data_IF_084902316444
#
_entry.id   IF_084902316444
#
_cell.length_a   1.000
_cell.length_b   1.000
_cell.length_c   1.000
_cell.angle_alpha   90.00
_cell.angle_beta   90.00
_cell.angle_gamma   90.00
#
_symmetry.space_group_name_H-M   'P 1'
#
loop_
_entity.id
_entity.type
_entity.pdbx_description
1 polymer ?
#
# COMPACT_ATOMS: atom_id res chain seq x y z
N UNK A 1 -53.60 58.11 15.83
CA UNK A 1 -52.46 56.48 15.76
C UNK A 1 -51.57 57.50 14.40
N UNK A 2 -50.78 58.39 14.41
CA UNK A 2 -49.37 57.83 14.56
C UNK A 2 -48.54 57.52 13.79
N UNK A 3 -47.50 58.60 13.30
CA UNK A 3 -46.01 58.05 13.08
C UNK A 3 -45.78 56.96 11.85
N UNK A 4 -44.84 57.48 11.19
CA UNK A 4 -43.80 58.32 10.52
C UNK A 4 -42.85 57.34 9.63
N UNK A 5 -42.04 57.97 8.73
CA UNK A 5 -40.55 58.36 8.15
C UNK A 5 -40.02 56.82 8.38
N UNK A 6 -39.00 56.23 6.89
CA UNK A 6 -37.83 56.06 6.73
C UNK A 6 -37.89 55.43 5.63
N UNK A 7 -37.43 56.33 4.47
CA UNK A 7 -36.04 56.44 3.88
C UNK A 7 -34.56 55.12 4.32
N UNK A 8 -34.11 54.78 2.98
CA UNK A 8 -32.96 53.69 2.35
C UNK A 8 -32.93 52.61 2.91
N UNK A 9 -32.37 51.42 1.95
CA UNK A 9 -31.29 50.73 1.86
C UNK A 9 -31.59 50.25 0.59
N UNK A 10 -31.10 50.47 -0.73
CA UNK A 10 -30.71 49.26 -1.35
C UNK A 10 -29.37 48.69 -1.11
N UNK A 11 -29.99 47.33 -0.01
CA UNK A 11 -29.21 46.25 0.15
C UNK A 11 -28.36 45.27 -1.24
N UNK A 12 -27.39 45.59 -1.62
CA UNK A 12 -26.83 44.95 -2.63
C UNK A 12 -26.34 43.63 -2.06
N UNK A 13 -26.94 42.81 -1.90
CA UNK A 13 -26.26 41.17 -1.51
C UNK A 13 -25.33 40.73 -2.63
N UNK A 14 -23.92 41.30 -2.35
CA UNK A 14 -22.80 40.53 -2.87
C UNK A 14 -23.35 39.14 -2.74
N UNK A 15 -23.78 38.19 -3.47
CA UNK A 15 -23.97 37.06 -3.86
C UNK A 15 -22.59 36.63 -4.05
N UNK A 16 -21.51 36.05 -2.65
CA UNK A 16 -20.40 35.07 -2.15
C UNK A 16 -20.92 34.24 -3.09
N UNK A 17 -20.09 34.28 -4.43
CA UNK A 17 -19.84 33.30 -5.34
C UNK A 17 -19.14 32.30 -4.16
N UNK A 18 -19.32 31.40 -3.44
CA UNK A 18 -18.79 30.14 -3.02
C UNK A 18 -19.07 29.27 -4.44
N UNK A 19 -17.59 29.54 -4.99
CA UNK A 19 -17.20 28.62 -6.04
C UNK A 19 -17.28 27.42 -5.66
N UNK A 20 -18.30 26.52 -5.88
CA UNK A 20 -18.64 25.12 -5.66
C UNK A 20 -18.03 24.91 -6.93
N UNK A 21 -16.73 24.41 -7.56
CA UNK A 21 -16.15 23.77 -8.14
C UNK A 21 -17.23 22.09 -8.38
N UNK A 22 -18.72 22.11 -9.03
CA UNK A 22 -19.09 21.31 -9.11
C UNK A 22 -19.03 21.06 -10.82
N UNK A 23 -17.51 20.60 -11.28
CA UNK A 23 -17.66 19.55 -12.56
C UNK A 23 -16.68 18.71 -11.71
N UNK A 24 -16.77 17.17 -12.22
CA UNK A 24 -15.94 16.04 -12.02
C UNK A 24 -14.91 16.66 -13.08
N UNK A 25 -13.77 17.11 -12.56
CA UNK A 25 -12.23 17.50 -13.05
C UNK A 25 -11.95 16.53 -14.05
N UNK A 26 -11.87 15.89 -15.34
CA UNK A 26 -11.47 15.08 -15.93
C UNK A 26 -10.09 15.07 -15.62
N UNK A 27 -9.20 15.95 -15.04
CA UNK A 27 -7.79 15.65 -14.92
C UNK A 27 -7.50 15.35 -14.11
N UNK A 28 -9.01 14.44 -12.78
CA UNK A 28 -8.39 13.86 -11.65
C UNK A 28 -8.82 12.46 -12.06
N UNK A 29 -8.17 11.38 -11.95
CA UNK A 29 -8.94 10.04 -11.63
C UNK A 29 -8.79 9.31 -9.81
N UNK A 30 -9.98 8.65 -9.90
CA UNK A 30 -10.02 8.24 -8.31
C UNK A 30 -9.29 6.93 -8.73
N UNK A 31 -8.06 6.68 -7.56
CA UNK A 31 -6.98 5.63 -7.30
C UNK A 31 -8.06 4.86 -6.14
N UNK A 32 -8.52 5.43 -5.48
CA UNK A 32 -8.95 4.97 -4.11
C UNK A 32 -9.67 5.71 -3.11
N UNK A 33 -10.46 4.69 -2.55
CA UNK A 33 -11.86 5.56 -1.88
C UNK A 33 -12.26 4.72 -0.21
N UNK A 34 -12.18 5.56 0.64
CA UNK A 34 -12.80 5.13 1.61
C UNK A 34 -13.95 6.12 2.41
N UNK A 35 -14.47 5.28 3.30
CA UNK A 35 -15.32 6.17 4.52
C UNK A 35 -15.02 7.30 4.48
N UNK A 36 -13.60 7.90 4.91
CA UNK A 36 -13.36 9.31 5.47
C UNK A 36 -12.84 9.51 4.41
N UNK A 37 -11.98 9.50 3.32
CA UNK A 37 -11.11 10.13 2.32
C UNK A 37 -11.36 9.46 1.12
N UNK A 38 -10.97 9.94 -0.21
CA UNK A 38 -10.65 9.53 -1.44
C UNK A 38 -9.23 10.31 -2.18
N UNK A 39 -8.60 9.66 -2.82
CA UNK A 39 -7.24 9.69 -3.34
C UNK A 39 -7.77 9.91 -4.72
N UNK A 40 -7.31 10.60 -5.33
CA UNK A 40 -7.45 10.79 -6.84
C UNK A 40 -6.04 11.29 -7.41
N UNK A 41 -5.58 10.72 -8.52
CA UNK A 41 -4.29 10.77 -9.40
C UNK A 41 -4.34 11.55 -10.21
N UNK A 42 -3.70 12.77 -10.69
CA UNK A 42 -3.42 13.91 -11.87
C UNK A 42 -3.03 13.13 -12.97
N UNK A 43 -3.65 13.00 -14.13
CA UNK A 43 -3.62 12.66 -15.18
C UNK A 43 -2.60 13.46 -15.92
N UNK A 44 -1.61 12.52 -16.54
CA UNK A 44 -0.63 13.20 -17.43
C UNK A 44 0.42 13.58 -16.37
N UNK A 45 0.64 13.63 -15.04
CA UNK A 45 1.27 14.28 -13.66
C UNK A 45 2.71 13.17 -14.33
N UNK A 46 2.32 12.05 -14.44
CA UNK A 46 3.47 10.80 -13.88
C UNK A 46 4.44 10.77 -14.89
N UNK A 47 5.85 10.75 -14.45
CA UNK A 47 6.94 10.41 -15.12
C UNK A 47 8.35 9.33 -14.40
N UNK A 48 9.17 9.14 -15.02
CA UNK A 48 10.76 8.39 -14.36
C UNK A 48 10.88 9.92 -13.45
N UNK A 49 11.47 9.58 -12.06
CA UNK A 49 11.94 10.26 -10.94
C UNK A 49 13.18 9.63 -10.41
N UNK A 50 13.96 10.14 -9.92
CA UNK A 50 14.77 10.31 -8.96
C UNK A 50 14.05 10.09 -7.54
N UNK A 51 14.23 8.47 -6.52
CA UNK A 51 14.44 8.51 -5.50
C UNK A 51 15.42 8.04 -4.83
N UNK A 52 15.86 9.27 -3.41
CA UNK A 52 17.15 9.24 -2.97
C UNK A 52 17.87 9.70 -3.95
N UNK A 53 19.31 9.15 -4.17
CA UNK A 53 20.53 8.95 -5.02
C UNK A 53 20.81 8.67 -6.47
N UNK A 54 19.78 7.77 -6.54
CA UNK A 54 20.04 6.83 -7.63
C UNK A 54 19.28 7.81 -8.87
N UNK A 55 19.70 7.62 -9.86
CA UNK A 55 19.03 8.21 -11.31
C UNK A 55 17.98 7.32 -11.64
N UNK A 56 16.84 8.24 -11.94
CA UNK A 56 15.95 7.57 -13.28
C UNK A 56 15.31 5.76 -12.42
N UNK A 57 15.31 5.66 -11.31
CA UNK A 57 14.96 4.54 -10.44
C UNK A 57 13.50 4.69 -9.93
N UNK A 58 13.06 5.38 -10.02
CA UNK A 58 11.42 5.73 -9.87
C UNK A 58 10.59 6.28 -10.16
N UNK A 59 9.00 5.65 -10.50
CA UNK A 59 7.75 6.59 -10.99
C UNK A 59 7.28 7.60 -9.86
N UNK A 60 6.66 9.00 -10.48
CA UNK A 60 6.17 9.77 -9.28
C UNK A 60 4.75 10.26 -10.33
N UNK A 61 4.08 10.48 -9.63
CA UNK A 61 2.70 11.16 -10.20
C UNK A 61 1.99 11.96 -9.11
N UNK A 62 1.47 12.75 -9.42
CA UNK A 62 0.72 13.74 -8.12
C UNK A 62 -0.64 13.25 -7.80
N UNK A 63 -0.75 13.32 -6.72
CA UNK A 63 -2.02 13.01 -6.30
C UNK A 63 -2.49 13.95 -5.00
N UNK A 64 -3.70 13.44 -5.48
CA UNK A 64 -4.84 14.77 -4.17
C UNK A 64 -5.15 13.80 -3.04
N UNK A 65 -5.93 14.29 -1.86
CA UNK A 65 -6.44 13.41 -0.86
C UNK A 65 -7.12 14.22 -0.65
N UNK A 66 -9.08 13.96 -0.61
CA UNK A 66 -9.87 14.60 0.08
C UNK A 66 -10.13 14.63 0.90
N UNK A 67 -10.51 14.94 2.23
CA UNK A 67 -10.95 14.14 3.48
C UNK A 67 -12.57 14.82 3.14
N UNK A 68 -13.36 13.42 3.15
CA UNK A 68 -14.75 13.43 2.87
C UNK A 68 -15.69 14.47 4.18
N UNK A 69 -14.76 14.14 5.28
CA UNK A 69 -15.59 15.14 6.52
C UNK A 69 -15.61 16.63 6.02
N UNK A 70 -14.09 16.69 5.90
CA UNK A 70 -14.64 18.68 6.55
C UNK A 70 -13.86 19.04 4.83
N UNK A 71 -14.28 18.49 3.72
CA UNK A 71 -14.40 18.81 2.62
C UNK A 71 -13.02 19.62 2.00
N UNK A 72 -12.07 19.27 2.48
CA UNK A 72 -10.28 19.54 2.58
C UNK A 72 -9.92 18.59 1.44
N UNK A 73 -8.68 18.99 0.45
CA UNK A 73 -7.81 18.77 -0.33
C UNK A 73 -6.75 18.69 0.37
N UNK A 74 -5.66 17.97 0.45
CA UNK A 74 -4.35 18.27 0.33
C UNK A 74 -3.50 17.72 -1.10
N UNK A 75 -2.20 18.16 -1.54
CA UNK A 75 -1.55 17.70 -3.02
C UNK A 75 -0.58 17.21 -2.43
N UNK A 76 -0.45 16.06 -2.65
CA UNK A 76 0.89 15.45 -2.37
C UNK A 76 1.67 14.92 -3.89
N UNK A 77 3.24 14.37 -3.86
CA UNK A 77 4.11 13.76 -4.55
C UNK A 77 4.31 12.30 -4.36
N UNK A 78 4.09 11.21 -4.85
CA UNK A 78 4.40 9.70 -4.93
C UNK A 78 4.86 9.33 -5.17
N UNK A 79 5.95 8.43 -4.89
CA UNK A 79 7.41 7.64 -5.66
C UNK A 79 6.94 6.26 -5.42
N UNK A 80 7.42 5.40 -6.52
CA UNK A 80 7.48 3.94 -6.14
C UNK A 80 9.03 3.65 -7.18
N UNK A 81 9.50 2.92 -6.38
CA UNK A 81 10.81 2.47 -6.96
C UNK A 81 9.91 1.13 -8.21
N UNK A 82 11.07 1.66 -9.45
CA UNK A 82 10.81 0.67 -10.90
C UNK A 82 11.50 -0.53 -10.52
N UNK A 83 12.26 -1.11 -9.42
CA UNK A 83 12.24 -2.69 -8.83
C UNK A 83 11.22 -3.07 -8.32
N UNK A 84 10.68 -1.82 -7.33
CA UNK A 84 9.49 -2.12 -6.59
C UNK A 84 8.34 -3.02 -7.72
N UNK A 85 7.89 -2.57 -8.91
CA UNK A 85 7.18 -2.67 -9.69
C UNK A 85 7.39 -3.59 -10.39
N UNK A 86 8.37 -4.21 -10.63
CA UNK A 86 8.98 -5.85 -11.14
C UNK A 86 9.03 -6.40 -10.19
N UNK A 87 9.51 -6.31 -8.88
CA UNK A 87 8.81 -7.07 -8.27
C UNK A 87 8.12 -7.45 -7.43
N UNK A 88 7.02 -6.90 -7.42
CA UNK A 88 5.15 -6.68 -7.43
C UNK A 88 4.97 -6.00 -5.47
N UNK A 89 5.88 -5.43 -4.91
CA UNK A 89 6.00 -5.01 -3.35
C UNK A 89 6.92 -4.12 -3.61
N UNK A 90 6.65 -3.68 -2.40
CA UNK A 90 8.20 -2.47 -2.30
C UNK A 90 7.50 -1.14 -1.31
N UNK A 91 7.90 -0.16 -1.30
CA UNK A 91 7.27 0.68 -0.31
C UNK A 91 6.55 2.13 -1.77
N UNK A 92 5.52 2.75 -1.16
CA UNK A 92 4.48 4.01 -1.76
C UNK A 92 5.94 5.14 -0.99
N UNK A 93 6.39 6.07 -1.11
CA UNK A 93 6.90 7.09 -0.87
C UNK A 93 5.91 8.32 -0.69
N UNK A 94 5.61 9.32 0.28
CA UNK A 94 4.52 10.04 -0.22
C UNK A 94 5.91 11.39 0.37
N UNK A 95 5.49 12.48 -0.98
CA UNK A 95 6.36 13.81 -0.68
C UNK A 95 5.64 14.79 -0.59
N UNK A 96 6.28 15.80 0.04
CA UNK A 96 5.03 17.56 -0.53
C UNK A 96 5.12 17.65 -2.03
N UNK A 97 4.60 18.75 -2.16
CA UNK A 97 4.81 19.38 -3.41
C UNK A 97 6.10 19.76 -3.32
N UNK A 98 6.70 20.68 -2.54
CA UNK A 98 8.06 20.67 -2.37
C UNK A 98 9.26 19.72 -2.40
N UNK A 99 9.02 18.30 -2.40
CA UNK A 99 9.59 17.26 -2.26
C UNK A 99 10.00 16.60 -1.22
N UNK A 100 9.84 17.11 0.43
CA UNK A 100 9.73 16.93 1.48
C UNK A 100 9.86 15.40 1.44
N UNK A 101 10.23 14.27 2.09
CA UNK A 101 9.49 13.26 2.78
C UNK A 101 8.68 13.11 4.00
N UNK A 102 7.48 13.09 3.36
CA UNK A 102 6.44 13.10 4.52
C UNK A 102 6.47 11.36 5.34
N UNK A 103 6.60 10.27 4.39
CA UNK A 103 6.74 9.01 4.98
C UNK A 103 6.48 8.09 4.06
N UNK A 104 6.23 6.83 4.58
CA UNK A 104 6.47 5.65 3.37
C UNK A 104 5.49 4.67 4.12
N UNK A 105 4.69 3.63 3.00
CA UNK A 105 3.98 3.23 3.25
C UNK A 105 4.29 1.71 2.56
N UNK A 106 4.18 0.31 2.73
CA UNK A 106 4.55 -1.37 2.03
C UNK A 106 3.43 -1.19 1.45
N UNK A 107 3.28 -1.63 0.06
CA UNK A 107 2.56 -1.58 -0.75
C UNK A 107 2.64 -3.41 -1.69
N UNK A 108 1.88 -4.04 -2.01
CA UNK A 108 1.75 -5.30 -2.60
C UNK A 108 0.95 -4.90 -4.09
N UNK A 109 1.19 -5.41 -5.51
CA UNK A 109 0.56 -4.48 -6.83
C UNK A 109 -0.85 -5.80 -6.19
N UNK A 110 -1.76 -5.18 -6.57
CA UNK A 110 -2.83 -6.03 -7.00
C UNK A 110 -3.49 -6.14 -5.28
N UNK A 111 -3.15 -5.52 -4.64
CA UNK A 111 -3.76 -5.80 -3.11
C UNK A 111 -4.63 -4.56 -2.85
N UNK A 112 -5.10 -4.92 -1.64
CA UNK A 112 -6.66 -4.51 -1.13
C UNK A 112 -6.41 -2.81 -0.12
N UNK A 113 -5.20 -2.20 -0.07
CA UNK A 113 -4.98 -1.20 0.66
C UNK A 113 -4.95 -0.45 0.01
N UNK A 114 -4.99 1.03 0.43
CA UNK A 114 -4.81 2.40 -0.19
C UNK A 114 -3.51 2.42 -0.57
N UNK A 115 -2.11 2.03 0.30
CA UNK A 115 -1.23 2.14 -0.63
C UNK A 115 -1.14 1.26 -1.78
N UNK A 116 -1.45 -0.18 -1.35
CA UNK A 116 -1.62 -1.03 -2.84
C UNK A 116 -2.40 -0.03 -3.99
N UNK A 117 -3.15 0.35 -3.56
CA UNK A 117 -3.83 1.34 -4.95
C UNK A 117 -2.93 2.00 -5.71
N UNK A 118 -2.38 2.71 -4.34
CA UNK A 118 -1.48 4.04 -5.40
C UNK A 118 -0.47 3.46 -6.32
N UNK A 119 0.44 2.36 -5.22
CA UNK A 119 1.64 1.85 -5.59
C UNK A 119 0.75 1.11 -6.99
N UNK A 120 0.32 0.53 -6.89
CA UNK A 120 -0.15 -0.07 -8.30
C UNK A 120 -0.76 0.59 -9.47
N UNK A 121 -1.21 1.58 -9.08
CA UNK A 121 -1.17 3.06 -9.97
C UNK A 121 0.04 3.24 -10.72
N UNK A 122 1.02 3.57 -9.69
CA UNK A 122 2.46 4.04 -10.21
C UNK A 122 3.27 2.97 -11.26
N UNK A 123 3.03 1.61 -10.42
CA UNK A 123 3.42 1.00 -11.68
C UNK A 123 2.85 0.48 -13.19
N UNK A 124 1.48 0.55 -13.12
CA UNK A 124 0.55 0.55 -14.03
C UNK A 124 0.64 1.88 -15.56
N UNK A 125 1.00 2.74 -14.30
CA UNK A 125 0.87 3.82 -15.60
C UNK A 125 2.38 4.06 -15.97
N UNK A 126 3.65 3.58 -15.27
CA UNK A 126 5.03 3.06 -16.39
C UNK A 126 4.96 2.38 -17.36
N UNK A 127 4.03 1.07 -16.75
CA UNK A 127 3.68 0.20 -17.87
C UNK A 127 3.15 0.98 -19.44
N UNK A 128 2.39 1.17 -19.24
CA UNK A 128 1.71 2.27 -20.16
C UNK A 128 2.09 2.72 -20.55
N UNK A 129 3.12 3.86 -20.10
CA UNK A 129 4.31 4.72 -20.90
C UNK A 129 5.52 3.94 -21.33
N UNK A 130 5.71 2.74 -20.86
CA UNK A 130 6.86 2.38 -21.60
C UNK A 130 6.43 0.76 -22.66
N UNK A 131 4.97 0.78 -22.64
CA UNK A 131 4.72 -0.61 -23.11
C UNK A 131 5.02 -1.53 -22.43
N UNK A 132 5.30 -1.81 -22.04
CA UNK A 132 5.98 -2.92 -21.43
C UNK A 132 5.16 -3.57 -19.78
N UNK A 133 4.51 -4.58 -19.87
CA UNK A 133 4.24 -4.77 -18.54
C UNK A 133 4.97 -5.16 -17.52
N UNK A 134 5.24 -4.61 -16.54
CA UNK A 134 6.43 -4.78 -15.52
C UNK A 134 6.12 -6.01 -14.52
N UNK A 135 4.96 -6.46 -14.60
CA UNK A 135 4.50 -7.39 -13.35
C UNK A 135 2.75 -7.63 -14.39
N UNK A 136 2.36 -9.07 -14.44
CA UNK A 136 0.62 -9.07 -14.75
C UNK A 136 0.74 -9.76 -13.55
N UNK A 137 -0.77 -9.48 -13.33
CA UNK A 137 -1.37 -10.07 -12.45
C UNK A 137 -2.17 -11.10 -12.74
N UNK A 138 -1.84 -12.46 -11.64
CA UNK A 138 -1.82 -13.94 -11.45
C UNK A 138 -3.29 -14.61 -11.08
N UNK A 139 -4.20 -13.56 -11.17
CA UNK A 139 -5.30 -13.88 -10.21
C UNK A 139 -5.03 -14.07 -8.72
N UNK A 140 -5.85 -14.60 -8.16
CA UNK A 140 -5.82 -14.50 -6.52
C UNK A 140 -4.93 -15.84 -5.87
N UNK A 141 -3.68 -15.16 -6.00
CA UNK A 141 -2.67 -15.76 -5.14
C UNK A 141 -1.99 -15.89 -3.90
N UNK A 142 -3.28 -15.26 -3.26
CA UNK A 142 -3.00 -15.12 -1.57
C UNK A 142 -3.96 -16.13 -0.97
N UNK A 143 -3.13 -17.33 -0.08
CA UNK A 143 -3.83 -18.19 0.83
C UNK A 143 -3.71 -17.81 2.19
N UNK A 144 -4.92 -17.98 2.69
CA UNK A 144 -4.71 -17.93 4.33
C UNK A 144 -4.23 -19.58 4.42
N UNK A 145 -3.60 -19.27 5.46
CA UNK A 145 -2.90 -20.30 5.57
C UNK A 145 -3.09 -20.47 7.31
N UNK A 146 -4.31 -19.08 8.15
CA UNK A 146 -4.31 -19.71 9.53
C UNK A 146 -5.33 -18.42 9.96
N UNK A 147 -5.91 -18.48 10.73
CA UNK A 147 -6.60 -17.45 11.73
C UNK A 147 -6.58 -17.83 13.38
N UNK A 148 -6.70 -16.50 13.55
CA UNK A 148 -6.10 -16.53 15.41
C UNK A 148 -8.04 -16.67 15.51
N UNK A 149 -7.88 -17.81 16.55
CA UNK A 149 -9.42 -17.96 17.14
C UNK A 149 -9.87 -17.18 17.54
N UNK A 150 -9.50 -16.68 18.83
CA UNK A 150 -9.86 -15.44 19.29
C UNK A 150 -10.07 -13.95 18.78
N UNK A 151 -9.77 -13.40 18.24
CA UNK A 151 -9.70 -12.01 17.05
C UNK A 151 -10.08 -12.55 15.79
N UNK A 152 -9.88 -13.40 15.33
CA UNK A 152 -10.58 -13.87 13.87
C UNK A 152 -9.48 -13.27 13.04
N UNK A 153 -8.27 -12.29 13.43
CA UNK A 153 -6.94 -12.42 12.33
C UNK A 153 -6.55 -13.75 11.84
N UNK A 154 -6.38 -12.80 10.51
CA UNK A 154 -5.75 -13.79 9.25
C UNK A 154 -4.27 -13.64 8.81
N UNK A 155 -4.07 -14.45 8.65
CA UNK A 155 -2.36 -14.86 7.81
C UNK A 155 -2.85 -15.51 6.46
N UNK A 156 -1.87 -14.66 5.63
CA UNK A 156 -1.88 -15.57 4.29
C UNK A 156 -0.66 -15.34 3.66
N UNK A 157 -0.33 -16.65 2.91
CA UNK A 157 0.83 -16.42 1.73
C UNK A 157 0.74 -15.83 0.40
N UNK A 158 1.69 -15.12 0.02
CA UNK A 158 1.26 -14.55 -1.95
C UNK A 158 2.06 -15.91 -2.34
N UNK A 159 1.59 -16.99 -2.41
CA UNK A 159 1.92 -18.25 -3.33
C UNK A 159 3.16 -18.13 -4.24
N UNK A 160 2.59 -17.04 -5.21
CA UNK A 160 3.60 -16.78 -6.44
C UNK A 160 4.84 -15.91 -5.83
N UNK A 161 5.31 -15.92 -4.77
CA UNK A 161 6.19 -15.35 -4.43
C UNK A 161 7.11 -15.82 -3.02
N UNK A 162 6.80 -17.11 -3.49
CA UNK A 162 7.68 -18.18 -2.85
C UNK A 162 8.84 -18.30 -3.38
N UNK A 163 9.95 -17.92 -3.08
CA UNK A 163 11.47 -18.68 -3.68
C UNK A 163 12.81 -19.21 -2.30
N UNK A 164 13.24 -19.33 -2.86
CA UNK A 164 14.90 -20.19 -2.03
C UNK A 164 15.46 -18.86 -2.16
N UNK A 165 16.26 -18.55 -0.75
CA UNK A 165 17.24 -17.25 -0.95
C UNK A 165 18.37 -17.87 0.15
N UNK A 166 19.12 -17.16 0.24
CA UNK A 166 20.37 -17.27 1.43
C UNK A 166 20.19 -15.70 2.21
N UNK A 167 19.77 -16.63 3.76
CA UNK A 167 19.50 -15.83 4.64
C UNK A 167 20.16 -16.26 5.89
N UNK A 168 21.07 -15.33 6.77
CA UNK A 168 21.83 -15.46 7.64
C UNK A 168 23.19 -16.49 7.09
N UNK A 169 23.55 -16.93 5.96
CA UNK A 169 24.28 -17.51 5.15
C UNK A 169 23.72 -18.88 5.06
N UNK A 170 22.29 -18.85 5.35
CA UNK A 170 21.61 -20.41 5.14
C UNK A 170 21.15 -20.17 3.79
N UNK A 171 21.09 -21.27 3.44
CA UNK A 171 19.68 -21.54 2.55
C UNK A 171 18.65 -21.50 2.76
N UNK A 172 17.13 -20.84 2.41
CA UNK A 172 16.31 -20.43 3.67
C UNK A 172 14.99 -20.61 1.94
N UNK A 173 14.22 -20.46 2.55
CA UNK A 173 12.69 -20.57 1.96
C UNK A 173 12.05 -19.05 2.22
N UNK A 174 11.77 -17.87 2.04
CA UNK A 174 11.19 -16.93 1.57
C UNK A 174 9.59 -16.62 1.17
N UNK A 175 8.66 -16.17 1.95
CA UNK A 175 7.53 -15.76 0.87
C UNK A 175 6.96 -14.21 1.88
N UNK A 176 6.00 -13.63 0.84
CA UNK A 176 5.49 -12.70 1.35
C UNK A 176 4.07 -12.97 2.27
N UNK A 177 3.86 -12.01 3.16
CA UNK A 177 2.84 -12.35 4.24
C UNK A 177 2.05 -11.56 4.22
N UNK A 178 0.52 -11.82 4.17
CA UNK A 178 -0.40 -10.65 4.84
C UNK A 178 -0.93 -10.78 5.93
N UNK A 179 -1.11 -9.93 7.10
CA UNK A 179 -1.92 -9.86 8.44
C UNK A 179 -3.03 -9.24 8.49
N UNK A 180 -3.94 -9.89 8.18
CA UNK A 180 -5.63 -8.97 8.31
C UNK A 180 -5.69 -9.06 9.90
N UNK A 181 -6.25 -7.78 10.27
CA UNK A 181 -6.52 -7.45 11.55
C UNK A 181 -7.57 -6.80 11.38
N UNK A 182 -8.83 -8.13 11.64
CA UNK A 182 -10.31 -7.71 11.26
C UNK A 182 -10.97 -7.05 11.99
N UNK A 183 -10.52 -6.77 13.57
CA UNK A 183 -10.77 -5.67 14.64
C UNK A 183 -10.68 -4.37 13.91
N UNK A 184 -9.77 -4.04 13.74
CA UNK A 184 -9.23 -2.47 13.03
C UNK A 184 -9.20 -2.11 11.67
N UNK A 185 -9.89 -3.46 10.78
CA UNK A 185 -10.00 -3.36 9.02
C UNK A 185 -8.22 -2.47 8.67
N UNK A 186 -7.40 -3.40 8.88
CA UNK A 186 -5.66 -3.01 8.41
C UNK A 186 -5.12 -4.33 8.10
N UNK A 187 -4.42 -3.89 7.04
CA UNK A 187 -4.21 -5.46 6.80
C UNK A 187 -2.63 -4.64 6.53
N UNK A 188 -1.30 -5.57 7.11
CA UNK A 188 0.12 -5.57 7.23
C UNK A 188 0.31 -6.54 6.26
N UNK A 189 2.08 -5.76 6.03
CA UNK A 189 2.50 -6.87 4.90
C UNK A 189 3.68 -7.02 5.46
N UNK A 190 4.72 -8.30 5.21
CA UNK A 190 5.98 -8.67 5.75
C UNK A 190 6.39 -9.52 5.14
N UNK A 191 7.40 -10.41 5.10
CA UNK A 191 8.42 -11.44 4.08
C UNK A 191 8.48 -12.40 5.67
N UNK A 192 8.03 -13.61 5.41
CA UNK A 192 8.98 -14.64 6.18
C UNK A 192 9.82 -15.42 5.52
N UNK A 193 11.19 -15.54 6.43
CA UNK A 193 12.08 -16.75 6.00
C UNK A 193 12.49 -17.47 6.90
N UNK A 194 12.64 -18.84 6.20
CA UNK A 194 12.85 -20.14 7.24
C UNK A 194 13.94 -21.03 6.07
N UNK A 195 15.13 -21.38 7.21
CA UNK A 195 16.13 -22.62 6.70
C UNK A 195 15.24 -23.63 6.25
N UNK A 196 15.82 -23.99 5.22
CA UNK A 196 15.02 -25.31 4.29
C UNK A 196 16.25 -26.28 5.05
N UNK A 197 16.81 -26.54 5.68
CA UNK A 197 17.36 -27.29 6.88
C UNK A 197 16.24 -27.94 7.71
N UNK A 198 15.44 -26.69 8.54
CA UNK A 198 14.74 -26.27 9.31
C UNK A 198 13.53 -26.89 8.84
N UNK A 199 12.64 -26.50 8.12
CA UNK A 199 11.93 -27.27 7.05
C UNK A 199 11.95 -29.05 7.42
N UNK A 200 13.01 -29.34 7.08
CA UNK A 200 13.19 -30.65 6.67
C UNK A 200 13.29 -31.36 7.98
N UNK A 201 13.27 -30.62 8.97
CA UNK A 201 13.90 -31.02 10.47
C UNK A 201 12.56 -31.13 11.38
N UNK A 202 11.41 -30.17 10.76
CA UNK A 202 10.19 -30.22 11.73
C UNK A 202 10.24 -28.75 12.82
N UNK A 203 11.43 -28.23 12.61
CA UNK A 203 11.18 -27.01 13.66
C UNK A 203 12.89 -26.06 13.79
N UNK A 204 12.67 -25.00 13.95
CA UNK A 204 13.82 -24.00 14.07
C UNK A 204 12.92 -22.30 13.94
N UNK A 205 14.15 -21.11 13.55
CA UNK A 205 14.09 -20.47 14.45
C UNK A 205 13.13 -19.43 12.73
N UNK A 206 11.79 -19.39 12.58
CA UNK A 206 11.60 -17.87 11.76
C UNK A 206 11.83 -16.28 11.70
N UNK A 207 12.03 -15.99 11.16
CA UNK A 207 12.10 -14.89 10.85
C UNK A 207 11.00 -13.83 10.06
N UNK A 208 10.89 -12.55 10.52
CA UNK A 208 9.95 -12.06 9.75
C UNK A 208 10.54 -10.46 9.53
N UNK A 209 10.48 -10.39 8.44
CA UNK A 209 10.99 -9.00 7.55
C UNK A 209 10.10 -8.05 7.04
N UNK A 210 10.68 -6.46 7.20
CA UNK A 210 10.05 -6.17 6.24
C UNK A 210 10.56 -6.04 5.02
N UNK A 211 10.05 -5.12 3.99
CA UNK A 211 10.57 -4.89 2.69
C UNK A 211 12.43 -4.27 2.56
N UNK A 212 12.32 -3.75 2.55
CA UNK A 212 13.96 -3.75 3.08
C UNK A 212 14.98 -4.58 3.71
N UNK A 213 14.23 -5.68 4.14
CA UNK A 213 14.84 -6.84 4.62
C UNK A 213 15.71 -6.86 5.89
N UNK A 214 14.74 -5.92 6.67
CA UNK A 214 15.50 -5.47 8.14
C UNK A 214 14.92 -6.37 8.85
N UNK A 215 15.20 -7.16 10.02
CA UNK A 215 14.29 -8.11 10.86
C UNK A 215 13.24 -7.18 11.67
N UNK A 216 12.22 -7.67 11.57
CA UNK A 216 11.12 -7.19 12.85
C UNK A 216 11.04 -8.24 14.00
N UNK A 217 11.11 -9.21 13.15
CA UNK A 217 11.50 -10.34 14.32
C UNK A 217 11.24 -11.26 14.43
N UNK A 218 11.83 -12.69 15.34
CA UNK A 218 12.43 -13.89 15.39
C UNK A 218 11.96 -14.65 16.23
N UNK A 219 11.23 -15.94 15.91
CA UNK A 219 10.37 -16.75 16.86
C UNK A 219 11.19 -18.39 16.39
N UNK A 220 11.44 -18.60 17.79
CA UNK A 220 11.62 -20.43 17.86
C UNK A 220 9.94 -21.21 17.88
N UNK A 221 9.94 -21.70 16.55
CA UNK A 221 8.76 -23.29 16.69
C UNK A 221 9.48 -24.41 15.98
N UNK A 222 7.72 -25.16 16.48
CA UNK A 222 8.43 -26.06 15.72
C UNK A 222 6.61 -26.38 14.70
N UNK A 223 7.29 -27.16 13.40
CA UNK A 223 6.04 -27.16 12.76
C UNK A 223 5.09 -28.09 13.20
N UNK A 224 3.87 -27.69 12.66
CA UNK A 224 2.69 -28.58 13.25
C UNK A 224 2.16 -28.62 14.17
N UNK A 225 2.68 -27.80 15.14
CA UNK A 225 2.17 -26.68 16.42
C UNK A 225 1.41 -25.92 16.62
N UNK A 226 0.61 -25.67 17.92
CA UNK A 226 -0.33 -25.07 18.06
C UNK A 226 -0.84 -23.79 18.16
N UNK A 227 0.40 -23.08 16.78
CA UNK A 227 0.55 -21.71 16.83
C UNK A 227 -0.38 -21.03 15.69
N UNK A 228 -0.47 -19.92 15.19
CA UNK A 228 -0.96 -19.01 13.66
C UNK A 228 0.17 -18.92 13.33
N UNK A 229 1.70 -18.56 13.86
CA UNK A 229 3.09 -18.88 13.27
C UNK A 229 3.41 -20.58 13.10
N UNK A 230 3.28 -21.31 13.57
CA UNK A 230 3.83 -22.51 13.41
C UNK A 230 3.17 -22.96 12.22
N UNK A 231 1.16 -23.08 12.13
CA UNK A 231 0.51 -22.86 10.91
C UNK A 231 1.37 -22.48 9.83
N UNK A 232 1.39 -21.36 10.01
CA UNK A 232 1.62 -20.20 8.46
C UNK A 232 3.25 -20.77 8.32
N UNK A 233 4.41 -20.99 8.94
CA UNK A 233 5.67 -21.71 8.27
C UNK A 233 5.68 -22.79 7.88
N UNK A 234 4.44 -24.04 8.45
CA UNK A 234 4.63 -25.27 8.16
C UNK A 234 4.09 -25.03 6.74
N UNK A 235 3.10 -24.39 6.62
CA UNK A 235 2.17 -23.98 5.40
C UNK A 235 3.79 -23.55 3.99
N UNK A 236 3.58 -22.72 4.72
CA UNK A 236 5.51 -21.81 3.76
C UNK A 236 5.88 -23.28 3.39
N UNK A 237 6.75 -24.40 4.32
CA UNK A 237 7.45 -25.26 4.20
C UNK A 237 7.05 -26.41 3.19
N UNK A 238 5.38 -26.22 3.19
CA UNK A 238 4.85 -27.20 2.46
C UNK A 238 4.73 -27.09 0.63
N UNK A 239 5.74 -25.84 0.68
CA UNK A 239 5.53 -25.38 -0.89
C UNK A 239 6.81 -25.67 -1.53
N UNK A 240 7.98 -26.22 -1.20
CA UNK A 240 8.99 -26.14 -1.42
C UNK A 240 9.81 -28.00 -1.29
#
# INVERSE_FOLDING_TARGET
>A
MTLSHHLFVVAGLLLAQVAWAAEADERWVEIASTDKAQWLGKKGSGDVANLGKQKGNAYSYVYQVLNKKDKTYEYKQLFVELSSCRRGYGYVYYNSMEGEFLGKDGFVRFGTTVADALGSMACTSWDQKTGKASRADQGDTWEVVASAVETGNKYALKTDTVRTTVYNKKPSVAVLYSYEDVKNNTVSYGEYVFPLADCKRGFGVAYSLNFDGEQLYKTDLALDGDSVLSATISALCAKV
#
